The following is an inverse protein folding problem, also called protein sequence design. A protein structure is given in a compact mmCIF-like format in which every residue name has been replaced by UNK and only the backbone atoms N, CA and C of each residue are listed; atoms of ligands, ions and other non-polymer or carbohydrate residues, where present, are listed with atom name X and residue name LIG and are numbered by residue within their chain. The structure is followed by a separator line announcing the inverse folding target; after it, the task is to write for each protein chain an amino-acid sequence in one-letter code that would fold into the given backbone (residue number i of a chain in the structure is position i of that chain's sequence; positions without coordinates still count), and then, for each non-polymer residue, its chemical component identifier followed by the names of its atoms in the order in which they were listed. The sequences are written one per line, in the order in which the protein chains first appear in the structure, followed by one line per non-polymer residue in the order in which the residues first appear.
data_IF_647702147832
#
_entry.id   IF_647702147832
#
_cell.length_a   1.000
_cell.length_b   1.000
_cell.length_c   1.000
_cell.angle_alpha   90.00
_cell.angle_beta   90.00
_cell.angle_gamma   90.00
#
_symmetry.space_group_name_H-M   'P 1'
#
loop_
_entity.id
_entity.type
_entity.pdbx_description
1 polymer ?
#
# COMPACT_ATOMS: atom_id res chain seq x y z
N UNK A 1 20.28 46.22 43.91
CA UNK A 1 19.92 46.02 42.50
C UNK A 1 20.16 44.95 42.53
N UNK A 2 18.73 44.19 42.48
CA UNK A 2 18.36 42.41 42.54
C UNK A 2 18.09 42.42 40.51
N UNK A 3 19.13 41.92 40.18
CA UNK A 3 18.79 41.91 38.63
C UNK A 3 17.50 39.92 38.75
N UNK A 4 16.74 40.09 38.28
CA UNK A 4 15.54 39.37 37.95
C UNK A 4 16.42 38.49 36.33
N UNK A 5 16.95 37.35 36.60
CA UNK A 5 17.08 36.79 35.15
C UNK A 5 15.69 35.93 35.00
N UNK A 6 15.20 36.79 34.27
CA UNK A 6 13.91 36.22 33.26
C UNK A 6 14.56 34.23 32.74
N UNK A 7 14.25 33.73 33.27
CA UNK A 7 14.46 32.41 32.44
C UNK A 7 13.09 32.02 31.75
N UNK A 8 13.18 32.42 30.12
CA UNK A 8 12.24 32.20 29.31
C UNK A 8 13.03 30.73 28.89
N UNK A 9 11.57 29.70 29.93
CA UNK A 9 11.04 28.62 29.55
C UNK A 9 10.58 28.31 28.18
N UNK A 10 11.50 28.27 27.24
CA UNK A 10 10.91 27.94 26.16
C UNK A 10 9.57 26.84 25.87
N UNK A 11 8.88 26.95 26.30
CA UNK A 11 7.77 26.16 25.71
C UNK A 11 8.37 24.84 24.95
N UNK A 12 8.84 23.96 24.65
CA UNK A 12 8.93 22.67 23.85
C UNK A 12 7.55 22.82 22.52
N UNK A 13 7.86 23.33 21.50
CA UNK A 13 6.36 23.37 20.74
C UNK A 13 6.25 21.49 20.94
N UNK A 14 4.76 21.70 20.88
CA UNK A 14 4.17 20.14 20.87
C UNK A 14 4.52 19.60 19.12
N UNK A 15 4.97 18.78 19.00
CA UNK A 15 5.06 18.48 17.61
C UNK A 15 3.95 17.11 17.62
N UNK A 16 3.48 16.87 16.35
CA UNK A 16 2.67 16.05 15.87
C UNK A 16 2.89 14.81 15.60
N UNK A 17 3.12 13.54 16.11
CA UNK A 17 3.55 12.33 16.10
C UNK A 17 2.97 11.77 15.06
N UNK A 18 3.09 10.58 14.44
CA UNK A 18 3.23 10.27 13.33
C UNK A 18 3.97 8.40 13.31
N UNK A 19 3.67 7.76 13.38
CA UNK A 19 4.30 6.50 13.12
C UNK A 19 4.35 6.13 11.84
N UNK A 20 5.78 5.55 11.46
CA UNK A 20 5.82 4.46 10.15
C UNK A 20 6.16 2.97 10.90
N UNK A 21 5.33 2.23 9.82
CA UNK A 21 5.43 1.01 9.98
C UNK A 21 6.09 0.60 8.99
N UNK A 22 6.89 0.10 8.67
CA UNK A 22 7.96 -0.04 7.44
C UNK A 22 8.38 -0.80 7.55
N UNK A 23 9.06 -2.10 6.30
CA UNK A 23 9.45 -3.20 5.64
C UNK A 23 10.48 -3.01 4.82
N UNK A 24 11.75 -2.44 5.58
CA UNK A 24 13.32 -2.36 4.32
C UNK A 24 14.24 -3.42 4.57
N UNK A 25 13.91 -4.56 4.94
CA UNK A 25 14.59 -5.88 5.20
C UNK A 25 13.55 -7.03 5.11
N UNK A 26 14.35 -8.19 4.16
CA UNK A 26 13.25 -9.33 3.63
C UNK A 26 13.18 -9.18 2.42
N UNK A 27 12.40 -9.76 1.78
CA UNK A 27 11.97 -10.71 1.02
C UNK A 27 10.59 -9.41 0.23
N UNK A 28 10.32 -8.56 1.04
CA UNK A 28 9.69 -7.66 0.83
C UNK A 28 9.67 -6.25 0.70
N UNK A 29 11.39 -5.86 0.71
CA UNK A 29 12.14 -5.18 0.78
C UNK A 29 12.04 -4.43 -0.52
N UNK A 30 11.78 -4.95 -1.51
CA UNK A 30 12.16 -4.64 -2.97
C UNK A 30 11.18 -3.18 -3.03
N UNK A 31 9.84 -3.54 -2.64
CA UNK A 31 8.33 -2.50 -2.81
C UNK A 31 8.13 -1.80 -2.02
N UNK A 32 8.72 -2.44 -0.40
CA UNK A 32 8.78 -1.95 1.33
C UNK A 32 9.43 -0.64 0.89
N UNK A 33 10.68 -0.44 0.78
CA UNK A 33 11.94 0.63 0.69
C UNK A 33 10.82 1.81 -0.12
N UNK A 34 11.21 1.98 -1.58
CA UNK A 34 10.25 3.11 -2.32
C UNK A 34 9.34 3.38 -1.51
N UNK A 35 8.13 2.63 -1.06
CA UNK A 35 7.10 2.99 -0.44
C UNK A 35 7.42 3.67 0.94
N UNK A 36 8.46 3.79 1.94
CA UNK A 36 9.20 4.12 3.04
C UNK A 36 9.76 5.73 2.78
N UNK A 37 10.75 5.19 1.57
CA UNK A 37 10.96 6.45 1.26
C UNK A 37 10.08 7.68 0.86
N UNK A 38 9.06 7.37 -0.09
CA UNK A 38 8.02 8.00 -0.57
C UNK A 38 7.63 9.01 0.69
N UNK A 39 6.69 7.60 1.99
CA UNK A 39 6.43 8.51 2.49
C UNK A 39 6.46 9.59 3.73
N UNK A 40 8.12 8.95 3.70
CA UNK A 40 9.13 9.69 5.19
C UNK A 40 9.52 11.18 4.45
N UNK A 41 9.57 11.03 2.41
CA UNK A 41 10.15 12.12 2.57
C UNK A 41 9.15 12.92 2.40
N UNK A 42 7.49 13.11 1.50
CA UNK A 42 6.36 13.72 2.16
C UNK A 42 6.62 14.30 3.45
N UNK A 43 6.85 13.27 4.75
CA UNK A 43 6.58 13.80 6.09
C UNK A 43 7.73 15.12 6.48
N UNK A 44 8.99 14.87 6.03
CA UNK A 44 10.22 16.21 5.61
C UNK A 44 9.28 17.09 4.61
N UNK A 45 9.41 17.09 3.72
CA UNK A 45 8.42 17.73 3.05
C UNK A 45 7.97 19.02 3.29
N UNK A 46 6.71 18.15 3.99
CA UNK A 46 5.62 18.98 4.88
C UNK A 46 6.19 19.52 6.16
N UNK A 47 7.47 19.37 6.60
CA UNK A 47 7.79 19.81 7.58
C UNK A 47 9.01 21.18 7.40
N UNK A 48 9.62 21.33 5.84
CA UNK A 48 9.99 21.90 5.15
C UNK A 48 9.39 22.82 4.65
N UNK A 49 7.92 22.73 4.47
CA UNK A 49 6.74 23.79 4.17
C UNK A 49 6.39 24.50 5.18
N UNK A 50 6.85 24.35 6.86
CA UNK A 50 6.20 25.09 7.99
C UNK A 50 5.80 23.89 8.87
N UNK A 51 5.31 22.71 8.50
CA UNK A 51 4.04 22.06 9.10
C UNK A 51 2.92 21.93 8.74
N UNK A 52 2.31 20.77 9.95
CA UNK A 52 0.55 20.89 9.50
C UNK A 52 -0.12 22.20 10.21
N UNK A 53 -0.03 23.12 9.43
CA UNK A 53 -1.00 24.62 10.21
C UNK A 53 0.05 25.47 10.87
N UNK A 54 1.94 25.36 11.11
CA UNK A 54 2.45 25.24 12.02
C UNK A 54 3.01 24.53 12.96
N UNK A 55 2.58 23.26 12.84
CA UNK A 55 2.72 22.38 13.78
C UNK A 55 3.50 20.82 13.27
N UNK A 56 4.73 21.18 13.87
CA UNK A 56 6.09 20.06 12.74
C UNK A 56 5.66 18.87 13.22
N UNK A 57 6.00 17.96 12.59
CA UNK A 57 5.91 16.28 12.60
C UNK A 57 7.08 15.97 13.02
N UNK A 58 6.61 15.53 13.91
CA UNK A 58 7.82 14.15 14.74
C UNK A 58 7.74 12.46 14.13
N UNK A 59 8.14 12.08 13.46
CA UNK A 59 8.27 10.43 13.29
C UNK A 59 9.29 9.34 13.57
N UNK A 60 8.47 8.14 13.74
CA UNK A 60 9.50 6.93 14.10
C UNK A 60 9.02 5.73 13.24
N UNK A 61 10.48 5.67 12.73
CA UNK A 61 10.38 4.15 11.82
C UNK A 61 10.52 3.47 12.35
N UNK A 62 9.44 2.27 12.14
CA UNK A 62 9.42 0.75 12.98
C UNK A 62 9.81 -0.49 11.95
N UNK A 63 10.57 -0.74 11.89
CA UNK A 63 10.86 -2.13 10.77
C UNK A 63 9.95 -2.81 11.35
N UNK A 64 9.07 -4.14 10.48
CA UNK A 64 8.45 -4.78 10.45
C UNK A 64 8.36 -5.78 9.61
N UNK A 65 9.57 -6.27 8.90
CA UNK A 65 10.18 -7.13 7.89
C UNK A 65 8.43 -7.86 7.41
N UNK A 66 7.34 -7.45 7.24
CA UNK A 66 6.36 -7.67 6.87
C UNK A 66 5.88 -8.63 7.74
N UNK A 67 6.15 -8.55 8.89
CA UNK A 67 5.43 -9.62 10.21
C UNK A 67 4.62 -9.25 10.61
N UNK A 68 3.79 -9.83 10.67
CA UNK A 68 2.35 -9.61 11.87
C UNK A 68 2.78 -9.16 12.93
N UNK A 69 3.04 -10.32 13.88
CA UNK A 69 3.38 -10.12 15.38
C UNK A 69 4.64 -9.18 15.12
N UNK A 70 5.20 -8.86 14.48
CA UNK A 70 6.01 -7.36 14.73
C UNK A 70 5.75 -6.65 14.73
N UNK A 71 4.26 -6.05 13.30
CA UNK A 71 4.06 -5.02 12.93
C UNK A 71 3.31 -4.60 14.25
N UNK A 72 2.20 -5.73 15.16
CA UNK A 72 1.72 -5.65 16.20
C UNK A 72 2.49 -4.97 17.23
N UNK A 73 3.56 -5.12 17.48
CA UNK A 73 4.67 -4.98 18.31
C UNK A 73 5.23 -3.65 18.05
N UNK A 74 5.47 -3.17 17.16
CA UNK A 74 5.09 -1.94 16.66
C UNK A 74 4.94 -1.14 16.96
N UNK A 75 3.05 -1.47 17.27
CA UNK A 75 1.69 -0.49 16.93
C UNK A 75 2.15 -0.42 18.93
N UNK A 76 2.20 -1.49 19.55
CA UNK A 76 2.05 -1.58 20.88
C UNK A 76 2.87 -0.45 21.49
N UNK A 77 4.41 -0.41 21.05
CA UNK A 77 5.17 0.51 21.38
C UNK A 77 4.92 1.93 21.02
N UNK A 78 4.49 1.99 20.04
CA UNK A 78 4.45 3.52 19.67
C UNK A 78 3.27 3.82 20.08
N UNK A 79 1.71 3.52 20.32
CA UNK A 79 0.74 4.30 20.45
C UNK A 79 0.73 5.02 21.48
N UNK A 80 1.87 4.63 22.55
CA UNK A 80 2.21 5.21 23.47
C UNK A 80 2.41 6.82 23.60
N UNK A 81 2.55 6.90 22.15
CA UNK A 81 3.62 8.48 21.91
C UNK A 81 2.28 9.40 21.47
N UNK A 82 1.21 9.03 21.75
CA UNK A 82 -0.03 9.99 21.31
C UNK A 82 -0.10 10.09 19.91
N UNK A 83 0.11 9.00 18.90
CA UNK A 83 -0.05 9.10 17.43
C UNK A 83 -1.61 9.01 17.29
N UNK A 84 -1.50 9.83 16.05
CA UNK A 84 -3.09 11.02 15.13
C UNK A 84 -3.42 10.20 14.65
N UNK A 85 -2.99 8.25 14.05
CA UNK A 85 -3.16 7.40 13.30
C UNK A 85 -2.05 6.53 13.00
N UNK A 86 -2.48 5.14 12.71
CA UNK A 86 -1.41 4.13 11.76
C UNK A 86 -1.41 3.65 10.97
N UNK A 87 -0.30 3.59 10.16
CA UNK A 87 -1.04 3.16 8.38
C UNK A 87 -0.07 1.39 8.90
N UNK A 88 -0.86 0.47 8.51
CA UNK A 88 0.15 -0.63 8.98
C UNK A 88 0.38 -1.51 8.03
N UNK A 89 0.19 -0.90 6.84
CA UNK A 89 1.06 -1.67 5.38
C UNK A 89 0.99 -2.87 4.90
N UNK A 90 0.16 -3.31 6.32
CA UNK A 90 0.26 -5.34 5.85
C UNK A 90 -0.95 -5.36 6.12
N UNK A 91 -2.27 -6.34 5.37
CA UNK A 91 -3.06 -6.62 5.33
C UNK A 91 -3.57 -7.66 6.57
N UNK A 92 -2.49 -8.27 7.01
CA UNK A 92 -2.49 -9.09 8.14
C UNK A 92 -1.94 -8.59 9.20
N UNK A 93 -1.59 -7.61 9.35
CA UNK A 93 -1.40 -6.31 10.55
C UNK A 93 -2.43 -5.57 10.99
N UNK A 94 -3.26 -5.40 9.99
CA UNK A 94 -4.44 -4.46 9.74
C UNK A 94 -5.09 -5.26 10.42
N UNK A 95 -5.69 -6.87 10.12
CA UNK A 95 -6.54 -7.34 10.82
C UNK A 95 -6.03 -7.22 12.04
N UNK A 96 -4.94 -7.58 12.77
CA UNK A 96 -4.67 -7.61 14.24
C UNK A 96 -4.48 -6.57 14.75
N UNK A 97 -4.99 -5.60 14.09
CA UNK A 97 -4.75 -3.97 14.74
C UNK A 97 -6.19 -3.87 14.72
N UNK A 98 -7.31 -3.72 14.01
CA UNK A 98 -8.40 -3.52 14.00
C UNK A 98 -9.54 -3.14 15.27
N UNK A 99 -9.07 -4.43 16.21
CA UNK A 99 -9.91 -4.40 17.18
C UNK A 99 -9.25 -3.99 18.55
N UNK A 100 -8.04 -3.32 18.68
CA UNK A 100 -7.30 -2.81 19.32
C UNK A 100 -7.95 -0.80 19.02
N UNK A 101 -7.71 -0.41 18.22
CA UNK A 101 -7.99 0.44 17.47
C UNK A 101 -9.07 0.86 18.57
N UNK A 102 -10.06 0.65 18.37
CA UNK A 102 -11.28 1.35 19.35
C UNK A 102 -10.64 1.61 20.60
N UNK A 103 -10.16 0.32 21.07
CA UNK A 103 -9.88 0.96 22.51
C UNK A 103 -8.91 1.54 22.62
N UNK A 104 -7.55 1.96 21.84
CA UNK A 104 -6.85 2.71 22.23
C UNK A 104 -6.93 4.01 21.49
N UNK A 105 -8.15 4.03 20.99
CA UNK A 105 -8.64 5.18 19.77
C UNK A 105 -7.76 6.05 19.15
N UNK A 106 -6.87 5.16 18.24
CA UNK A 106 -6.12 4.96 16.99
C UNK A 106 -7.32 4.98 15.55
N UNK A 107 -7.07 5.80 14.92
CA UNK A 107 -7.59 5.59 13.69
C UNK A 107 -6.80 4.94 12.53
N UNK A 108 -6.85 3.43 12.08
CA UNK A 108 -6.79 3.06 11.31
C UNK A 108 -6.78 3.29 9.83
N UNK A 109 -5.78 3.88 9.19
CA UNK A 109 -6.29 4.22 7.92
C UNK A 109 -5.31 3.62 7.26
N UNK A 110 -5.71 3.26 5.54
CA UNK A 110 -5.49 1.69 4.69
C UNK A 110 -5.51 2.73 3.09
N UNK A 111 -4.08 2.16 3.24
CA UNK A 111 -4.67 3.14 1.35
C UNK A 111 -4.18 2.16 0.21
N UNK A 112 -5.50 1.35 -0.27
CA UNK A 112 -5.46 0.47 -1.09
C UNK A 112 -4.97 -1.17 -0.49
N UNK A 113 -5.11 -0.80 0.79
CA UNK A 113 -4.51 -2.58 1.16
C UNK A 113 -5.81 -2.96 2.66
N UNK A 114 -5.88 -3.85 2.69
CA UNK A 114 -6.94 -4.69 3.80
C UNK A 114 -7.39 -3.64 4.72
N UNK A 115 -8.47 -4.04 5.21
CA UNK A 115 -9.59 -5.12 5.31
C UNK A 115 -10.50 -4.74 4.64
N UNK A 116 -11.05 -5.41 3.65
CA UNK A 116 -12.15 -4.39 2.63
C UNK A 116 -13.73 -4.86 2.94
N UNK A 117 -13.68 -5.32 4.47
CA UNK A 117 -15.13 -5.48 5.36
C UNK A 117 -15.05 -4.29 5.57
N UNK A 118 -14.60 -3.33 5.96
CA UNK A 118 -13.76 -1.61 6.69
C UNK A 118 -14.42 -0.87 5.95
N UNK A 119 -14.92 -1.36 4.80
CA UNK A 119 -15.55 0.10 4.42
C UNK A 119 -17.02 -0.45 4.42
N UNK A 120 -18.08 -0.88 5.98
CA UNK A 120 -19.03 -0.67 6.26
C UNK A 120 -18.58 0.10 7.78
N UNK A 121 -18.06 1.46 7.83
CA UNK A 121 -18.32 2.33 8.62
C UNK A 121 -18.92 2.46 9.83
N UNK A 122 -20.36 1.28 9.98
CA UNK A 122 -21.37 1.15 10.68
C UNK A 122 -20.54 -0.08 12.17
N UNK A 123 -19.92 -0.81 11.41
CA UNK A 123 -18.97 -2.03 12.10
C UNK A 123 -17.65 -1.85 12.70
N UNK A 124 -17.07 -1.39 11.50
CA UNK A 124 -15.70 -0.65 11.37
C UNK A 124 -15.49 0.69 11.68
N UNK A 125 -16.13 1.49 12.61
CA UNK A 125 -15.40 2.64 13.19
C UNK A 125 -14.48 3.49 13.16
N UNK A 126 -13.29 2.48 13.97
CA UNK A 126 -12.08 3.57 13.67
C UNK A 126 -11.24 2.63 12.38
N UNK A 127 -11.55 2.32 11.66
CA UNK A 127 -11.23 2.17 10.29
C UNK A 127 -11.26 2.84 8.73
N UNK A 128 -10.17 3.02 8.62
CA UNK A 128 -10.62 4.18 7.34
C UNK A 128 -10.05 3.04 5.68
N UNK A 129 -10.31 2.84 4.47
CA UNK A 129 -9.77 2.45 3.82
C UNK A 129 -10.04 3.39 2.86
N UNK A 130 -9.02 4.05 2.47
CA UNK A 130 -8.94 5.12 1.62
C UNK A 130 -8.66 5.05 0.33
N UNK A 131 -8.85 5.14 -1.11
CA UNK A 131 -8.55 5.03 -2.25
C UNK A 131 -8.99 3.74 -2.98
N UNK A 132 -9.84 2.71 -2.27
CA UNK A 132 -10.71 2.20 -2.59
C UNK A 132 -10.01 0.54 -1.51
N UNK A 133 -10.73 -0.56 -2.04
CA UNK A 133 -10.97 -2.09 -1.16
C UNK A 133 -10.13 -2.88 -2.09
N UNK A 134 -9.42 -3.89 -1.77
CA UNK A 134 -9.31 -4.93 -2.79
C UNK A 134 -10.62 -5.56 -3.38
N UNK A 135 -11.73 -5.54 -2.78
CA UNK A 135 -13.03 -5.57 -3.61
C UNK A 135 -13.24 -5.29 -4.67
N UNK A 136 -12.96 -4.09 -4.81
CA UNK A 136 -12.86 -2.74 -6.20
C UNK A 136 -11.65 -3.27 -6.90
N UNK A 137 -10.68 -3.45 -6.27
CA UNK A 137 -9.51 -3.93 -7.57
C UNK A 137 -9.88 -5.35 -8.08
N UNK A 138 -10.19 -6.23 -6.98
CA UNK A 138 -10.95 -7.67 -8.34
C UNK A 138 -12.36 -6.94 -8.61
N UNK A 139 -13.31 -6.59 -8.28
CA UNK A 139 -13.98 -6.15 -9.39
C UNK A 139 -13.76 -5.33 -10.63
N UNK A 140 -13.17 -4.46 -10.32
CA UNK A 140 -12.25 -3.57 -11.85
C UNK A 140 -11.55 -4.74 -12.65
N UNK A 141 -10.82 -5.48 -11.94
CA UNK A 141 -10.34 -6.41 -13.09
C UNK A 141 -10.94 -7.18 -13.88
N UNK A 142 -12.04 -7.93 -13.27
CA UNK A 142 -13.01 -8.79 -13.62
C UNK A 142 -13.99 -7.92 -14.92
N UNK A 143 -14.27 -6.52 -14.51
CA UNK A 143 -14.89 -5.43 -15.52
C UNK A 143 -13.95 -5.25 -17.04
N UNK A 144 -12.54 -5.23 -16.60
CA UNK A 144 -11.65 -4.99 -17.47
C UNK A 144 -11.35 -6.02 -18.66
N UNK A 145 -11.40 -7.42 -17.94
CA UNK A 145 -11.44 -8.40 -18.82
C UNK A 145 -12.84 -8.47 -19.47
N UNK A 146 -13.83 -8.95 -18.92
CA UNK A 146 -15.17 -8.44 -19.58
C UNK A 146 -15.33 -7.59 -20.63
N UNK A 147 -14.77 -6.32 -20.71
CA UNK A 147 -14.53 -5.07 -21.56
C UNK A 147 -13.36 -5.64 -22.62
N UNK A 148 -12.41 -6.25 -22.47
CA UNK A 148 -11.72 -7.13 -23.66
C UNK A 148 -12.23 -8.20 -24.39
N UNK A 149 -13.34 -8.78 -23.61
CA UNK A 149 -13.85 -9.78 -24.23
C UNK A 149 -14.69 -9.10 -25.09
N UNK A 150 -15.46 -7.99 -25.18
CA UNK A 150 -16.68 -7.26 -25.53
C UNK A 150 -17.76 -7.46 -25.05
N UNK A 151 -18.09 -7.88 -23.67
CA UNK A 151 -19.05 -7.63 -22.61
C UNK A 151 -18.76 -8.28 -21.28
N UNK A 152 -19.30 -8.19 -20.30
CA UNK A 152 -19.53 -9.29 -18.76
C UNK A 152 -20.04 -10.70 -19.12
N UNK A 153 -21.02 -10.35 -20.61
CA UNK A 153 -22.30 -11.85 -21.00
C UNK A 153 -21.30 -12.73 -21.77
N UNK A 154 -19.84 -12.42 -21.65
CA UNK A 154 -18.52 -13.12 -23.13
C UNK A 154 -17.63 -13.87 -22.06
N UNK A 155 -17.90 -13.61 -20.98
CA UNK A 155 -17.15 -14.30 -19.23
C UNK A 155 -17.70 -15.83 -19.63
N UNK A 156 -19.04 -15.74 -19.41
CA UNK A 156 -19.30 -17.02 -19.64
C UNK A 156 -18.62 -18.21 -20.43
N UNK A 157 -17.97 -19.41 -19.47
CA UNK A 157 -17.53 -20.50 -19.75
C UNK A 157 -16.33 -20.34 -20.09
N UNK A 158 -15.66 -19.21 -19.55
CA UNK A 158 -14.43 -18.68 -19.56
C UNK A 158 -13.42 -19.16 -18.12
N UNK A 159 -12.22 -19.66 -18.34
CA UNK A 159 -11.48 -20.18 -17.48
C UNK A 159 -10.66 -18.68 -16.46
N UNK A 160 -10.66 -18.52 -15.22
CA UNK A 160 -9.81 -17.61 -14.60
C UNK A 160 -9.25 -17.88 -13.95
N UNK A 161 -7.78 -18.24 -13.66
CA UNK A 161 -6.81 -18.55 -12.26
C UNK A 161 -6.46 -17.52 -11.89
N UNK A 162 -6.92 -17.47 -10.35
CA UNK A 162 -6.45 -16.50 -9.43
C UNK A 162 -4.98 -17.11 -8.38
N UNK A 163 -3.53 -16.61 -8.98
CA UNK A 163 -2.50 -17.13 -8.01
C UNK A 163 -2.37 -15.84 -7.22
N UNK A 164 -2.48 -16.47 -6.00
CA UNK A 164 -2.35 -15.79 -4.80
C UNK A 164 -1.04 -15.91 -3.63
N UNK A 165 -1.11 -14.72 -3.35
CA UNK A 165 -0.12 -15.19 -1.89
C UNK A 165 -0.81 -15.44 -1.41
N UNK A 166 -0.24 -16.57 -0.15
CA UNK A 166 -0.98 -17.05 0.60
C UNK A 166 -0.90 -16.84 2.30
N UNK A 167 -1.40 -15.75 2.32
CA UNK A 167 -1.97 -14.75 3.15
C UNK A 167 -2.84 -14.03 3.15
N UNK A 168 -2.97 -13.13 4.72
CA UNK A 168 -4.69 -12.95 4.45
C UNK A 168 -4.89 -11.48 3.67
N UNK A 169 -3.61 -10.87 3.04
CA UNK A 169 -3.60 -9.91 1.71
C UNK A 169 -4.20 -10.86 0.18
N UNK A 170 -3.72 -11.69 0.19
CA UNK A 170 -4.00 -12.61 -1.02
C UNK A 170 -5.28 -13.28 -1.06
N UNK A 171 -5.70 -13.53 -0.08
CA UNK A 171 -7.10 -13.89 0.28
C UNK A 171 -8.55 -13.07 0.38
N UNK A 172 -7.62 -11.99 0.31
CA UNK A 172 -8.96 -11.04 0.11
C UNK A 172 -10.32 -10.89 -0.90
N UNK A 173 -9.47 -10.94 -2.12
CA UNK A 173 -10.32 -10.96 -3.07
C UNK A 173 -11.50 -12.02 -3.31
N UNK A 174 -11.15 -13.32 -3.14
CA UNK A 174 -11.42 -14.68 -3.04
C UNK A 174 -13.49 -14.36 -2.90
N UNK A 175 -13.68 -14.28 -1.54
CA UNK A 175 -15.23 -14.07 -1.91
C UNK A 175 -15.76 -13.50 -2.94
N UNK A 176 -15.42 -12.42 -3.17
CA UNK A 176 -15.74 -10.89 -4.50
C UNK A 176 -15.39 -11.84 -6.12
N UNK A 177 -14.81 -12.23 -5.65
CA UNK A 177 -14.13 -12.94 -7.73
C UNK A 177 -15.07 -14.81 -7.02
N UNK A 178 -15.46 -15.18 -6.30
CA UNK A 178 -16.27 -16.30 -6.01
C UNK A 178 -17.94 -15.86 -6.71
N UNK A 179 -18.54 -14.99 -6.10
CA UNK A 179 -19.29 -13.87 -6.47
C UNK A 179 -19.37 -13.73 -7.84
N UNK A 180 -18.82 -13.47 -8.15
CA UNK A 180 -18.56 -12.67 -10.06
C UNK A 180 -18.49 -13.77 -10.87
N UNK A 181 -17.78 -15.04 -10.16
CA UNK A 181 -17.81 -15.95 -11.21
C UNK A 181 -19.47 -16.84 -11.17
N UNK A 182 -19.62 -17.11 -10.28
CA UNK A 182 -21.26 -17.33 -10.08
C UNK A 182 -22.50 -16.27 -11.12
N UNK A 183 -22.37 -15.10 -10.78
CA UNK A 183 -22.68 -13.94 -11.73
C UNK A 183 -22.67 -14.47 -13.04
N UNK A 184 -21.34 -14.17 -13.76
CA UNK A 184 -20.94 -14.09 -15.03
C UNK A 184 -20.62 -15.60 -15.46
N UNK A 185 -20.82 -16.68 -14.91
CA UNK A 185 -20.85 -18.07 -15.56
C UNK A 185 -18.67 -18.11 -15.96
N UNK A 186 -18.13 -17.69 -15.33
CA UNK A 186 -16.63 -17.89 -15.42
C UNK A 186 -16.37 -19.09 -14.33
N UNK A 187 -15.34 -20.05 -14.75
CA UNK A 187 -14.90 -20.64 -13.75
C UNK A 187 -13.44 -20.18 -13.15
N UNK A 188 -13.71 -20.27 -11.69
CA UNK A 188 -12.34 -19.66 -11.06
C UNK A 188 -11.79 -20.90 -10.36
N UNK A 189 -10.32 -20.95 -10.55
CA UNK A 189 -9.42 -21.81 -10.44
C UNK A 189 -8.50 -20.68 -9.02
N UNK A 190 -8.49 -21.73 -8.03
CA UNK A 190 -7.22 -20.91 -6.41
C UNK A 190 -6.26 -21.52 -6.47
N UNK A 191 -5.52 -20.43 -6.84
CA UNK A 191 -3.70 -21.49 -7.10
C UNK A 191 -3.04 -20.43 -5.75
N UNK A 192 -3.10 -21.13 -4.50
CA UNK A 192 -2.13 -20.49 -3.68
C UNK A 192 -0.55 -20.08 -3.73
N UNK A 193 0.36 -19.75 -3.38
CA UNK A 193 1.54 -19.19 -3.67
C UNK A 193 2.11 -19.44 -2.35
N UNK A 194 2.74 -20.32 -1.96
CA UNK A 194 3.38 -19.91 -0.01
C UNK A 194 4.24 -18.61 0.23
N UNK A 195 4.24 -17.81 0.85
CA UNK A 195 4.88 -16.81 1.17
C UNK A 195 6.26 -17.46 1.42
N UNK A 196 7.32 -16.41 0.91
CA UNK A 196 6.92 -15.10 0.46
C UNK A 196 7.39 -15.35 -1.31
N UNK A 197 6.61 -16.64 -1.57
CA UNK A 197 6.01 -16.54 -3.55
C UNK A 197 7.62 -16.97 -4.37
N UNK A 198 8.65 -17.12 -3.92
CA UNK A 198 10.16 -17.85 -4.49
C UNK A 198 9.77 -18.89 -5.71
N UNK A 199 9.09 -19.46 -5.00
CA UNK A 199 8.59 -21.32 -5.20
C UNK A 199 7.83 -21.43 -5.95
N UNK A 200 7.17 -20.90 -7.14
CA UNK A 200 5.88 -21.06 -8.25
C UNK A 200 6.51 -22.04 -9.12
N UNK A 201 7.09 -22.86 -9.39
CA UNK A 201 7.39 -23.75 -10.58
C UNK A 201 6.02 -24.66 -10.51
N UNK A 202 5.23 -25.59 -9.66
CA UNK A 202 3.84 -26.22 -9.73
C UNK A 202 2.99 -25.84 -9.63
N UNK A 203 2.91 -24.34 -9.75
CA UNK A 203 1.92 -23.15 -9.42
C UNK A 203 1.74 -23.23 -11.09
N UNK A 204 2.82 -22.49 -11.67
CA UNK A 204 2.71 -22.41 -13.09
C UNK A 204 2.33 -23.68 -14.05
N UNK A 205 3.02 -25.20 -13.54
CA UNK A 205 2.81 -25.68 -14.15
C UNK A 205 1.04 -25.99 -14.06
N UNK A 206 0.51 -26.37 -12.83
CA UNK A 206 -1.02 -26.32 -13.07
C UNK A 206 -1.72 -24.95 -13.77
N UNK A 207 -1.27 -23.74 -13.92
CA UNK A 207 -1.48 -22.86 -14.92
C UNK A 207 -1.68 -23.64 -16.13
N UNK A 208 -0.58 -23.86 -16.43
CA UNK A 208 -0.28 -24.76 -18.24
C UNK A 208 -1.13 -25.67 -18.21
N UNK A 209 -1.38 -26.59 -16.85
CA UNK A 209 -2.53 -27.49 -17.32
C UNK A 209 -3.98 -27.20 -17.60
N UNK A 210 -4.27 -26.11 -17.00
CA UNK A 210 -5.65 -25.80 -16.43
C UNK A 210 -5.98 -25.14 -17.47
N UNK A 211 -4.97 -24.35 -18.10
CA UNK A 211 -4.88 -23.70 -19.70
C UNK A 211 -6.21 -22.84 -19.49
N UNK A 212 -5.82 -21.77 -18.43
CA UNK A 212 -7.15 -20.82 -18.18
C UNK A 212 -7.15 -19.62 -19.54
N UNK A 213 -8.51 -18.79 -19.86
CA UNK A 213 -7.99 -17.83 -20.45
C UNK A 213 -7.32 -16.75 -20.09
N UNK A 214 -7.54 -16.80 -18.61
CA UNK A 214 -6.90 -15.19 -18.16
C UNK A 214 -6.22 -15.88 -16.07
N UNK A 215 -5.01 -15.00 -16.59
CA UNK A 215 -4.38 -15.05 -15.02
C UNK A 215 -4.52 -14.20 -14.29
N UNK A 216 -5.54 -13.56 -13.17
CA UNK A 216 -5.57 -12.56 -11.83
C UNK A 216 -3.94 -13.09 -11.04
N UNK A 217 -3.13 -12.08 -10.97
CA UNK A 217 -1.76 -12.00 -9.86
C UNK A 217 -2.08 -11.39 -8.89
N UNK A 218 -2.50 -11.63 -7.52
CA UNK A 218 -2.75 -11.29 -6.08
C UNK A 218 -1.21 -11.12 -5.24
N UNK A 219 -0.19 -10.51 -5.83
CA UNK A 219 1.32 -11.00 -5.57
C UNK A 219 1.80 -9.56 -4.56
N UNK A 220 2.56 -9.61 -3.85
CA UNK A 220 3.50 -9.05 -3.77
C UNK A 220 4.96 -8.92 -3.05
N UNK A 221 5.67 -8.46 -3.20
CA UNK A 221 7.53 -8.46 -2.97
C UNK A 221 7.86 -9.26 -4.27
N UNK A 222 8.63 -10.35 -3.91
CA UNK A 222 9.62 -10.73 -4.61
C UNK A 222 8.95 -11.83 -5.78
N UNK A 223 7.41 -12.04 -5.03
CA UNK A 223 6.60 -13.07 -5.54
C UNK A 223 6.12 -12.27 -7.13
N UNK A 224 5.79 -10.96 -7.42
CA UNK A 224 5.56 -10.58 -8.42
C UNK A 224 6.30 -11.17 -9.86
N UNK A 225 7.55 -10.77 -9.85
CA UNK A 225 8.90 -10.56 -10.96
C UNK A 225 9.31 -12.60 -10.71
N UNK A 226 8.70 -13.58 -9.90
CA UNK A 226 9.19 -14.58 -10.08
C UNK A 226 7.70 -14.48 -10.78
N UNK A 227 6.47 -14.50 -10.51
CA UNK A 227 5.15 -15.14 -11.08
C UNK A 227 5.53 -14.68 -12.66
N UNK A 228 5.51 -13.91 -13.38
CA UNK A 228 6.37 -12.84 -14.66
C UNK A 228 7.19 -13.74 -15.25
N UNK A 229 7.94 -14.11 -14.81
CA UNK A 229 9.30 -15.08 -14.38
C UNK A 229 9.23 -16.59 -15.64
N UNK A 230 7.89 -16.98 -14.16
CA UNK A 230 7.44 -18.37 -14.56
C UNK A 230 6.54 -18.21 -15.58
N UNK A 231 5.46 -17.85 -15.71
CA UNK A 231 4.77 -16.97 -16.83
C UNK A 231 5.25 -17.20 -18.20
N UNK A 232 6.60 -16.38 -18.31
CA UNK A 232 7.13 -16.61 -19.61
C UNK A 232 7.36 -17.74 -20.06
N UNK A 233 8.51 -18.70 -18.95
CA UNK A 233 8.72 -20.00 -18.90
C UNK A 233 7.86 -21.03 -19.41
N UNK A 234 6.85 -20.75 -18.85
CA UNK A 234 5.55 -21.70 -19.35
C UNK A 234 4.78 -21.41 -20.30
N UNK A 235 5.26 -20.06 -21.32
CA UNK A 235 4.38 -19.81 -22.51
C UNK A 235 3.44 -18.85 -21.94
N UNK A 236 2.56 -18.74 -20.87
CA UNK A 236 1.23 -18.42 -20.88
C UNK A 236 1.34 -17.04 -21.06
N UNK A 237 0.49 -16.52 -21.87
CA UNK A 237 0.99 -14.69 -22.95
C UNK A 237 0.17 -13.62 -21.59
N UNK A 238 1.40 -12.51 -21.49
CA UNK A 238 1.35 -11.67 -20.33
C UNK A 238 0.23 -10.81 -20.21
N UNK A 239 -0.22 -10.12 -21.76
CA UNK A 239 -1.43 -9.98 -22.32
C UNK A 239 -3.04 -10.13 -21.57
N UNK A 240 -2.53 -11.72 -21.22
CA UNK A 240 -3.99 -12.04 -21.03
C UNK A 240 -3.58 -12.18 -19.17
N UNK A 241 -2.52 -11.43 -18.79
CA UNK A 241 -2.51 -11.47 -16.67
C UNK A 241 -2.61 -9.94 -16.29
N UNK A 242 -3.54 -9.87 -15.25
CA UNK A 242 -3.69 -9.00 -14.61
C UNK A 242 -3.48 -9.23 -12.90
N UNK A 243 -3.04 -7.75 -12.48
CA UNK A 243 -2.12 -8.00 -11.70
C UNK A 243 -3.03 -6.88 -10.67
N UNK A 244 -2.87 -7.12 -9.44
CA UNK A 244 -3.42 -5.64 -8.34
C UNK A 244 -2.37 -4.87 -8.44
N UNK A 245 -2.99 -3.49 -7.61
CA UNK A 245 -1.98 -2.64 -8.03
C UNK A 245 -0.90 -2.93 -6.90
N UNK A 246 -0.29 -3.71 -6.35
CA UNK A 246 0.69 -4.01 -5.80
C UNK A 246 1.62 -5.12 -6.19
N UNK A 247 1.01 -5.31 -7.79
CA UNK A 247 2.02 -6.22 -8.36
C UNK A 247 1.90 -5.40 -9.89
N UNK A 248 2.29 -3.87 -9.76
CA UNK A 248 2.57 -3.44 -11.26
C UNK A 248 3.27 -2.29 -11.15
N UNK A 249 4.19 -2.49 -10.68
CA UNK A 249 5.50 -1.18 -10.22
C UNK A 249 6.44 -1.62 -10.70
N UNK A 250 7.47 -0.77 -10.46
CA UNK A 250 9.27 -0.90 -11.30
C UNK A 250 9.64 -1.65 -11.13
N UNK A 251 10.26 -2.58 -9.58
CA UNK A 251 10.86 -3.69 -9.54
C UNK A 251 10.34 -4.76 -9.70
N UNK A 252 8.67 -5.30 -9.94
CA UNK A 252 8.11 -5.78 -10.16
C UNK A 252 8.49 -6.88 -11.67
N UNK A 253 8.93 -5.52 -12.48
CA UNK A 253 9.04 -5.70 -13.72
C UNK A 253 10.76 -5.62 -14.34
N UNK A 254 11.21 -5.09 -13.79
CA UNK A 254 12.82 -4.52 -14.02
C UNK A 254 13.64 -5.55 -14.09
N UNK A 255 13.51 -6.91 -13.58
CA UNK A 255 14.21 -7.85 -13.78
C UNK A 255 14.10 -9.08 -14.99
N UNK A 256 12.76 -9.05 -15.17
CA UNK A 256 11.84 -9.41 -16.08
C UNK A 256 12.41 -8.73 -17.75
N UNK A 257 12.46 -7.52 -17.57
CA UNK A 257 12.78 -6.71 -19.12
C UNK A 257 11.35 -7.12 -20.18
N UNK A 258 11.68 -7.85 -21.04
CA UNK A 258 10.69 -7.70 -22.34
C UNK A 258 9.82 -9.01 -21.71
N UNK A 259 10.62 -10.02 -20.92
CA UNK A 259 9.22 -10.85 -20.28
C UNK A 259 7.98 -10.27 -19.88
N UNK A 260 7.87 -8.78 -19.72
CA UNK A 260 6.87 -8.98 -19.11
C UNK A 260 6.29 -7.78 -20.06
N UNK A 261 6.61 -7.52 -21.70
CA UNK A 261 5.84 -6.61 -21.85
C UNK A 261 4.34 -7.53 -22.80
N UNK A 262 3.58 -6.84 -22.02
CA UNK A 262 1.79 -7.04 -22.43
C UNK A 262 1.36 -6.88 -21.07
N UNK A 263 1.94 -7.44 -19.80
CA UNK A 263 1.67 -7.41 -18.98
C UNK A 263 0.82 -6.17 -18.47
N UNK A 264 -0.61 -6.60 -17.32
CA UNK A 264 -1.27 -5.89 -17.17
C UNK A 264 -1.53 -5.48 -15.33
N UNK A 265 -1.77 -4.58 -15.20
CA UNK A 265 -2.29 -4.06 -13.53
C UNK A 265 -3.05 -3.00 -13.47
N UNK A 266 -4.11 -3.15 -12.30
CA UNK A 266 -4.60 -2.14 -11.86
C UNK A 266 -4.19 -0.97 -11.57
N UNK A 267 -3.98 0.18 -10.96
CA UNK A 267 -4.02 1.09 -10.68
C UNK A 267 -4.48 1.95 -9.65
N UNK A 268 -3.80 2.43 -8.95
CA UNK A 268 -4.42 3.26 -7.62
C UNK A 268 -5.00 4.53 -7.73
N UNK A 269 -3.50 4.75 -8.13
CA UNK A 269 -3.26 6.05 -8.56
C UNK A 269 -1.93 5.96 -10.07
N UNK A 270 -2.44 7.26 -10.69
CA UNK A 270 -1.73 7.33 -11.68
C UNK A 270 -0.63 7.28 -11.82
N UNK A 271 0.06 6.65 -12.52
CA UNK A 271 1.71 6.33 -13.18
C UNK A 271 2.32 7.60 -12.14
N UNK A 272 3.79 7.20 -12.41
CA UNK A 272 5.00 8.43 -12.09
C UNK A 272 4.84 9.32 -12.86
N UNK A 273 4.57 10.43 -12.41
CA UNK A 273 4.38 11.53 -13.31
C UNK A 273 5.84 11.84 -12.76
N UNK A 274 7.27 12.09 -13.58
CA UNK A 274 8.24 12.64 -13.41
C UNK A 274 8.43 14.67 -13.56
N UNK A 275 7.18 14.87 -14.02
CA UNK A 275 7.64 16.12 -14.03
C UNK A 275 6.23 17.14 -13.33
N UNK A 276 5.50 16.36 -12.03
CA UNK A 276 4.61 16.43 -11.15
C UNK A 276 5.25 17.58 -10.38
N UNK A 277 4.27 18.44 -9.58
CA UNK A 277 4.73 19.27 -8.59
C UNK A 277 5.42 18.90 -7.41
N UNK A 278 4.46 17.51 -7.18
CA UNK A 278 5.14 17.01 -6.23
C UNK A 278 6.87 16.51 -5.67
N UNK A 279 7.14 15.98 -6.96
CA UNK A 279 8.18 15.55 -7.69
C UNK A 279 9.62 16.21 -7.40
N UNK A 280 8.71 17.55 -8.51
CA UNK A 280 9.73 18.41 -8.24
C UNK A 280 9.97 19.61 -6.77
N UNK A 281 8.72 19.38 -5.91
CA UNK A 281 9.80 20.26 -4.76
C UNK A 281 10.24 19.03 -4.24
N UNK A 282 9.94 17.72 -3.99
CA UNK A 282 11.04 16.91 -3.45
C UNK A 282 12.51 16.63 -3.37
N UNK A 283 12.73 17.21 -5.11
CA UNK A 283 13.70 17.11 -5.50
C UNK A 283 14.74 18.14 -5.51
N UNK A 284 13.98 19.33 -5.47
CA UNK A 284 14.51 20.99 -4.45
C UNK A 284 14.46 21.34 -3.26
N UNK A 285 13.53 20.88 -2.63
CA UNK A 285 13.63 21.34 -0.80
C UNK A 285 13.93 20.20 -0.30
N UNK A 286 14.53 18.80 -0.75
CA UNK A 286 14.68 17.90 -0.01
C UNK A 286 16.11 17.48 -0.54
N UNK A 287 16.39 16.77 -1.96
CA UNK A 287 17.26 15.61 -2.06
C UNK A 287 18.47 16.67 -2.60
N UNK A 288 18.34 17.68 -3.12
CA UNK A 288 18.81 19.06 -3.54
C UNK A 288 20.21 19.55 -2.06
N UNK A 289 19.64 18.85 -1.27
CA UNK A 289 19.71 19.49 0.14
C UNK A 289 20.38 18.08 0.77
N UNK A 290 20.66 17.57 0.36
CA UNK A 290 21.08 15.86 1.07
C UNK A 290 20.10 15.22 2.08
N UNK A 291 19.17 16.17 2.17
CA UNK A 291 17.61 15.02 2.99
C UNK A 291 16.79 14.48 2.59
N UNK A 292 16.92 14.22 1.58
CA UNK A 292 15.52 13.39 0.58
C UNK A 292 16.19 11.75 1.04
N UNK A 293 15.20 10.61 1.14
CA UNK A 293 15.40 9.29 1.77
C UNK A 293 15.54 8.40 0.16
N UNK A 294 16.90 7.69 0.34
CA UNK A 294 16.46 6.76 -1.05
C UNK A 294 17.27 7.83 -2.01
N UNK A 295 17.41 6.92 -2.38
CA UNK A 295 17.96 7.45 -4.16
C UNK A 295 16.79 8.53 -4.60
N UNK A 296 17.40 9.42 -5.44
CA UNK A 296 16.84 10.54 -6.07
C UNK A 296 15.78 9.67 -7.26
N UNK A 297 16.90 8.56 -7.69
CA UNK A 297 16.05 7.66 -9.09
C UNK A 297 14.76 7.64 -8.97
N UNK A 298 14.45 7.14 -7.84
CA UNK A 298 13.39 6.52 -6.74
C UNK A 298 12.14 7.72 -7.06
N UNK A 299 12.26 9.02 -6.94
CA UNK A 299 11.44 9.74 -6.95
C UNK A 299 10.36 9.87 -8.28
N UNK A 300 9.36 9.71 -7.97
CA UNK A 300 8.22 9.69 -9.17
C UNK A 300 7.63 7.82 -9.76
N UNK A 301 8.90 7.63 -9.35
CA UNK A 301 8.33 5.95 -8.94
C UNK A 301 6.86 5.39 -8.56
N UNK A 302 6.44 4.55 -8.81
CA UNK A 302 5.12 4.18 -8.81
C UNK A 302 5.35 3.77 -7.23
N UNK A 303 5.30 2.96 -6.35
CA UNK A 303 5.90 2.90 -4.46
C UNK A 303 6.03 4.09 -4.18
N UNK A 304 6.70 4.90 -4.65
CA UNK A 304 7.76 6.36 -3.80
C UNK A 304 6.44 6.87 -4.18
N UNK A 305 5.78 7.48 -5.31
CA UNK A 305 4.92 7.84 -5.53
C UNK A 305 3.18 7.56 -4.16
N UNK A 306 3.09 6.04 -3.55
CA UNK A 306 2.20 5.82 -3.42
C UNK A 306 2.40 5.84 -2.06
N UNK A 307 3.78 5.94 -1.53
CA UNK A 307 4.13 6.41 0.02
C UNK A 307 3.80 7.93 0.02
N UNK A 308 4.29 8.49 -0.76
CA UNK A 308 3.71 9.68 -0.27
C UNK A 308 2.85 10.41 -0.29
N UNK A 309 1.61 9.59 -1.41
CA UNK A 309 0.13 9.84 -1.43
C UNK A 309 -0.55 9.31 0.13
N UNK A 310 0.36 7.95 0.69
CA UNK A 310 -0.15 7.77 1.83
C UNK A 310 -0.02 8.43 2.82
N UNK A 311 1.43 9.25 2.96
CA UNK A 311 1.29 10.35 4.26
C UNK A 311 0.93 10.89 3.92
N UNK A 312 0.29 11.90 2.37
CA UNK A 312 -0.46 13.05 2.47
C UNK A 312 -1.98 12.88 3.03
N UNK A 313 -2.58 12.17 2.59
CA UNK A 313 -3.60 11.52 2.75
C UNK A 313 -4.26 11.44 4.87
N UNK A 314 -3.11 11.02 5.03
CA UNK A 314 -3.20 11.06 6.76
C UNK A 314 -2.78 12.60 7.35
N UNK A 315 -2.10 13.44 6.49
CA UNK A 315 -1.80 14.71 7.38
C UNK A 315 -2.71 15.72 6.66
N UNK A 316 -3.23 15.37 5.39
CA UNK A 316 -4.86 15.75 5.01
C UNK A 316 -5.67 15.48 6.03
N UNK A 317 -5.83 14.34 6.88
CA UNK A 317 -6.82 14.31 7.73
C UNK A 317 -6.78 14.98 9.55
N UNK A 318 -5.16 15.28 9.75
CA UNK A 318 -5.07 15.82 10.79
C UNK A 318 -5.19 17.47 10.45
N UNK A 319 -4.92 17.87 8.90
CA UNK A 319 -5.63 19.48 8.40
C UNK A 319 -7.32 19.38 8.56
N UNK A 320 -7.75 18.58 8.75
CA UNK A 320 -9.07 18.59 8.56
C UNK A 320 -9.71 18.59 10.07
N UNK A 321 -9.03 17.74 10.89
CA UNK A 321 -9.16 17.88 12.37
C UNK A 321 -8.87 19.37 13.13
N UNK A 322 -7.67 19.64 12.91
CA UNK A 322 -7.32 20.95 13.04
C UNK A 322 -7.53 21.82 12.71
N UNK A 323 -8.80 22.06 11.61
CA UNK A 323 -10.07 23.11 10.85
C UNK A 323 -10.87 23.71 11.91
N UNK A 324 -11.72 21.77 12.49
CA UNK A 324 -12.31 21.75 13.00
C UNK A 324 -11.92 21.87 14.70
N UNK A 325 -11.15 21.22 15.29
CA UNK A 325 -11.02 21.80 17.04
C UNK A 325 -9.77 22.67 17.34
N UNK A 326 -9.26 23.63 16.21
CA UNK A 326 -8.35 24.26 16.44
C UNK A 326 -7.04 24.21 15.53
N UNK A 327 -6.84 25.36 14.50
CA UNK A 327 -5.62 25.48 13.85
C UNK A 327 -4.33 25.87 14.84
N UNK A 328 -3.42 24.84 14.72
CA UNK A 328 -2.26 24.84 15.06
C UNK A 328 -1.81 24.02 16.42
N UNK A 329 -2.90 23.01 16.70
CA UNK A 329 -3.11 22.72 17.66
C UNK A 329 -2.68 20.52 17.19
N UNK A 330 -1.60 19.97 18.41
CA UNK A 330 -1.50 18.93 18.08
C UNK A 330 -2.87 17.91 18.15
N UNK A 331 -3.24 17.29 17.19
CA UNK A 331 -4.30 15.94 17.24
C UNK A 331 -3.83 14.84 17.34
N UNK A 332 -4.76 13.94 18.30
CA UNK A 332 -4.66 12.43 18.41
C UNK A 332 -5.91 11.98 18.32
N UNK A 333 -5.87 10.71 18.27
CA UNK A 333 -6.78 9.72 17.91
C UNK A 333 -8.11 9.66 18.01
#
# INVERSE_FOLDING_TARGET
ASTLVASNAMAQAKEQYIPVLSYRTGPYAPNGIPWANGFVDYLKLTNARGGINGVKIAYEECETGYDTARSVECYERLKSKNMSFVQPLSTGATFAITEKAPVDKVPVVTVGYGRSESADGSVFKWNFPIAGTYWVAADTIIQAIGKKEGGMDKLKGKKISLVYHDSPFGKEPIPLLQERAAMHGFTLALLPVTAPGVEQKATWLQVRQNKPDYVVLWGWGVMNSTAIKEAQATGFPRDKMYGVWWAGAEPDVKDVADGAKGYNAVALQHGAEPNSKLVKDVLAMLHAKNQGTGSKDEVGQVLYMRGAMSAMLGIEGIRAAQERFGKGKVMTG
#
